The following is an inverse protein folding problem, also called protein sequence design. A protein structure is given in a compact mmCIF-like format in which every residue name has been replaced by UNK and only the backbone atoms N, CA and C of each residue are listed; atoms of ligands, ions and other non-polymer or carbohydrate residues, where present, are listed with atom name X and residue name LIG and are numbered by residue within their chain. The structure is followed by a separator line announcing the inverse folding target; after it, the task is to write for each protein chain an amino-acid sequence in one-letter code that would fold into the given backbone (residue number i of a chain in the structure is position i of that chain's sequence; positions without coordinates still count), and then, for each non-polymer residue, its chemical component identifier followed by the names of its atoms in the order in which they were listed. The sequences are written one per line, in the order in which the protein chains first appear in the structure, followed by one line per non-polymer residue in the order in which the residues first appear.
data_IF_330104608382
#
_entry.id   IF_330104608382
#
_cell.length_a   1.000
_cell.length_b   1.000
_cell.length_c   1.000
_cell.angle_alpha   90.00
_cell.angle_beta   90.00
_cell.angle_gamma   90.00
#
_symmetry.space_group_name_H-M   'P 1'
#
loop_
_entity.id
_entity.type
_entity.pdbx_description
1 polymer ?
#
# COMPACT_ATOMS: atom_id res chain seq x y z
N UNK A 1 13.25 13.38 6.85
CA UNK A 1 13.30 14.38 8.02
C UNK A 1 14.20 15.83 7.03
N UNK A 2 15.33 15.45 6.83
CA UNK A 2 16.59 16.97 6.35
C UNK A 2 15.74 17.74 5.27
N UNK A 3 15.08 16.98 4.25
CA UNK A 3 14.46 17.78 3.10
C UNK A 3 12.94 18.77 4.02
N UNK A 4 12.82 17.96 4.60
CA UNK A 4 10.98 18.78 5.48
C UNK A 4 11.49 19.56 6.27
N UNK A 5 13.08 19.47 7.28
CA UNK A 5 13.40 20.90 8.01
C UNK A 5 14.26 21.83 6.60
N UNK A 6 14.82 21.58 5.60
CA UNK A 6 15.31 22.39 4.80
C UNK A 6 14.64 23.40 4.46
N UNK A 7 13.77 22.74 3.54
CA UNK A 7 12.50 22.81 2.64
C UNK A 7 10.85 22.54 2.94
N UNK A 8 10.57 23.53 4.39
CA UNK A 8 9.43 23.23 4.68
C UNK A 8 8.06 23.33 3.81
N UNK A 9 8.30 24.52 2.70
CA UNK A 9 7.06 24.81 1.88
C UNK A 9 7.12 23.67 0.40
N UNK A 10 7.66 22.71 0.87
CA UNK A 10 7.80 21.64 -0.32
C UNK A 10 7.02 20.36 -0.24
N UNK A 11 5.95 20.02 -1.35
CA UNK A 11 5.25 18.81 -0.74
C UNK A 11 6.64 17.91 -1.18
N UNK A 12 6.43 16.55 -0.06
CA UNK A 12 7.37 15.83 0.01
C UNK A 12 6.69 14.53 -0.40
N UNK A 13 6.26 13.11 -1.28
CA UNK A 13 5.83 12.18 -0.90
C UNK A 13 6.47 11.08 -0.60
N UNK A 14 6.27 10.00 0.26
CA UNK A 14 6.47 9.09 0.83
C UNK A 14 6.48 7.80 -0.39
N UNK A 15 7.35 7.33 -1.32
CA UNK A 15 7.10 6.40 -2.23
C UNK A 15 7.09 4.78 -1.89
N UNK A 16 7.39 4.82 -0.58
CA UNK A 16 7.33 3.55 0.11
C UNK A 16 6.37 3.08 1.11
N UNK A 17 5.71 2.32 0.56
CA UNK A 17 3.95 2.04 1.04
C UNK A 17 4.60 2.01 2.68
N UNK A 18 5.30 0.52 2.49
CA UNK A 18 5.59 0.46 3.85
C UNK A 18 6.18 0.69 5.25
N UNK A 19 6.78 1.89 4.73
CA UNK A 19 7.15 3.23 5.44
C UNK A 19 6.28 4.23 5.62
N UNK A 20 5.12 4.37 5.37
CA UNK A 20 4.42 5.65 5.34
C UNK A 20 4.24 5.78 6.47
N UNK A 21 3.84 4.68 7.86
CA UNK A 21 3.61 5.41 8.89
C UNK A 21 4.72 5.94 9.64
N UNK A 22 6.38 5.52 9.44
CA UNK A 22 7.34 6.32 9.77
C UNK A 22 7.45 7.58 9.28
N UNK A 23 7.46 7.35 7.59
CA UNK A 23 7.47 9.09 7.62
C UNK A 23 6.13 10.20 7.90
N UNK A 24 5.02 9.49 7.86
CA UNK A 24 4.29 10.43 8.83
C UNK A 24 4.20 10.78 9.95
N UNK A 25 5.72 9.70 11.27
CA UNK A 25 5.85 10.63 12.30
C UNK A 25 7.16 11.73 12.29
N UNK A 26 7.35 11.37 10.90
CA UNK A 26 8.57 12.69 11.10
C UNK A 26 7.66 13.79 10.12
N UNK A 27 6.80 14.00 10.15
CA UNK A 27 6.01 15.08 9.69
C UNK A 27 5.94 14.99 7.92
N UNK A 28 6.05 14.10 7.28
CA UNK A 28 5.42 13.70 5.74
C UNK A 28 3.47 13.80 5.57
N UNK A 29 3.46 14.23 5.16
CA UNK A 29 1.75 14.25 4.95
C UNK A 29 1.62 13.67 3.69
N UNK A 30 1.85 13.20 2.57
CA UNK A 30 1.68 12.83 1.62
C UNK A 30 2.11 11.86 1.27
N UNK A 31 1.82 10.80 0.52
CA UNK A 31 2.30 9.30 -0.53
C UNK A 31 2.00 9.00 -1.34
N UNK A 32 2.69 8.55 -2.33
CA UNK A 32 2.89 7.85 -3.55
C UNK A 32 3.16 6.54 -3.63
N UNK A 33 1.99 5.57 -3.88
CA UNK A 33 2.53 4.63 -3.86
C UNK A 33 1.58 3.08 -5.00
N UNK A 34 2.35 2.29 -5.38
CA UNK A 34 1.18 1.58 -6.23
C UNK A 34 0.01 0.56 -5.95
N UNK A 35 0.18 0.37 -4.28
CA UNK A 35 -0.63 -0.06 -3.59
C UNK A 35 -1.96 0.49 -2.66
N UNK A 36 -1.95 1.73 -3.14
CA UNK A 36 -2.98 2.82 -3.19
C UNK A 36 -3.71 2.93 -3.95
N UNK A 37 -3.76 2.01 -5.22
CA UNK A 37 -4.44 1.90 -6.11
C UNK A 37 -5.72 0.96 -5.66
N UNK A 38 -5.58 0.02 -4.62
CA UNK A 38 -6.94 -0.68 -4.62
C UNK A 38 -6.65 -0.67 -2.43
N UNK A 39 -5.63 -0.16 -1.97
CA UNK A 39 -5.98 -0.32 -0.75
C UNK A 39 -5.37 1.46 0.49
N UNK A 40 -5.78 2.65 -0.49
CA UNK A 40 -5.73 3.63 -0.20
C UNK A 40 -6.50 4.05 0.86
N UNK A 41 -7.62 3.91 1.62
CA UNK A 41 -8.15 3.90 2.75
C UNK A 41 -7.06 3.76 4.23
N UNK A 42 -6.70 2.90 3.87
CA UNK A 42 -5.43 2.20 4.85
C UNK A 42 -4.68 3.20 5.27
N UNK A 43 -4.28 3.83 4.27
CA UNK A 43 -3.00 4.95 4.26
C UNK A 43 -3.76 6.47 5.06
N UNK A 44 -5.35 6.64 4.27
CA UNK A 44 -5.81 7.42 4.77
C UNK A 44 -6.13 7.62 6.34
N UNK A 45 -6.55 6.30 6.66
CA UNK A 45 -6.84 6.11 8.24
C UNK A 45 -5.94 6.13 8.80
N UNK A 46 -4.30 5.39 8.42
CA UNK A 46 -3.17 5.93 9.07
C UNK A 46 -3.06 7.02 9.36
N UNK A 47 -3.06 8.58 8.72
CA UNK A 47 -2.79 9.51 8.97
C UNK A 47 -4.00 10.27 10.02
N UNK A 48 -5.25 9.62 9.75
CA UNK A 48 -6.23 10.30 10.68
C UNK A 48 -6.23 9.65 12.00
N UNK A 49 -5.79 8.48 12.44
CA UNK A 49 -5.23 8.00 13.49
C UNK A 49 -4.00 8.45 14.42
N UNK A 50 -2.97 9.26 13.33
CA UNK A 50 -1.67 9.56 13.81
C UNK A 50 -2.32 11.16 14.45
N UNK A 51 -3.30 11.61 13.90
CA UNK A 51 -3.72 13.26 14.08
C UNK A 51 -4.27 13.13 15.25
N UNK A 52 -5.06 11.89 15.45
CA UNK A 52 -5.93 11.33 16.79
C UNK A 52 -5.02 11.05 18.02
N UNK A 53 -3.29 11.04 17.99
CA UNK A 53 -2.65 10.17 18.43
C UNK A 53 -2.47 8.99 19.19
N UNK A 54 -3.60 8.19 18.54
CA UNK A 54 -3.88 6.74 18.51
C UNK A 54 -2.76 5.92 17.05
N UNK A 55 -1.43 6.05 18.01
CA UNK A 55 0.08 5.03 17.40
C UNK A 55 -0.31 4.14 17.05
N UNK A 56 -0.82 2.99 18.26
CA UNK A 56 -0.83 1.57 17.95
C UNK A 56 -2.40 0.99 16.98
N UNK A 57 -3.09 1.73 17.17
CA UNK A 57 -4.11 1.80 15.77
C UNK A 57 -3.32 1.56 14.20
N UNK A 58 -2.71 2.61 14.36
CA UNK A 58 -2.18 3.37 13.17
C UNK A 58 -1.14 1.94 12.89
N UNK A 59 -0.02 1.77 13.88
CA UNK A 59 0.67 0.95 13.75
C UNK A 59 -0.10 -0.80 13.19
N UNK A 60 -0.89 -1.21 13.73
CA UNK A 60 -2.01 -2.26 13.33
C UNK A 60 -2.33 -2.01 11.80
N UNK A 61 -2.92 -1.16 11.47
CA UNK A 61 -3.33 -0.90 10.03
C UNK A 61 -2.13 -0.79 8.90
N UNK A 62 -0.61 -0.20 9.37
CA UNK A 62 0.88 -0.42 8.60
C UNK A 62 0.82 -1.68 8.61
N UNK A 63 0.89 -2.34 9.93
CA UNK A 63 0.93 -4.22 9.16
C UNK A 63 0.70 -4.78 8.64
N UNK A 64 -0.73 -4.83 8.27
CA UNK A 64 -2.14 -5.25 7.45
C UNK A 64 -1.63 -4.79 6.11
N UNK A 65 -1.14 -3.24 6.26
CA UNK A 65 -1.06 -2.91 4.42
C UNK A 65 0.88 -3.77 3.97
N UNK A 66 2.01 -4.34 5.19
CA UNK A 66 2.79 -4.64 5.07
C UNK A 66 3.04 -5.95 4.50
N UNK A 67 1.66 -6.44 5.18
CA UNK A 67 1.38 -8.33 4.46
C UNK A 67 1.38 -7.92 3.71
N UNK A 68 0.16 -7.03 3.34
CA UNK A 68 -0.19 -7.08 1.79
C UNK A 68 1.31 -6.99 0.51
N UNK A 69 1.83 -5.84 1.04
CA UNK A 69 2.99 -5.52 -0.16
C UNK A 69 4.08 -7.29 0.22
N UNK A 70 3.86 -7.42 1.22
CA UNK A 70 4.98 -8.67 1.04
C UNK A 70 4.65 -9.71 0.56
N UNK A 71 3.28 -9.52 0.48
CA UNK A 71 2.52 -10.89 -0.69
C UNK A 71 2.77 -10.37 -1.72
N UNK A 72 2.42 -8.99 -2.20
CA UNK A 72 2.56 -8.43 -4.02
C UNK A 72 4.19 -8.51 -4.29
N UNK A 73 5.31 -8.52 -3.45
CA UNK A 73 6.74 -9.07 -3.86
C UNK A 73 7.00 -10.01 -4.04
N UNK A 74 6.00 -11.00 -3.48
CA UNK A 74 6.19 -13.17 -3.74
C UNK A 74 6.15 -12.84 -5.43
N UNK A 75 4.65 -12.33 -5.70
CA UNK A 75 3.56 -12.56 -6.77
C UNK A 75 4.03 -11.50 -7.83
N UNK A 76 4.73 -10.58 -7.52
CA UNK A 76 5.11 -9.59 -8.71
C UNK A 76 4.19 -8.33 -8.64
N UNK A 77 4.66 -7.10 -8.27
CA UNK A 77 3.92 -6.09 -7.57
C UNK A 77 2.78 -5.35 -9.32
N UNK A 78 3.52 -5.19 -9.93
CA UNK A 78 2.90 -4.64 -10.75
C UNK A 78 1.41 -5.56 -11.61
N UNK A 79 1.31 -6.65 -11.54
CA UNK A 79 0.61 -7.73 -11.64
C UNK A 79 -0.05 -8.44 -10.64
N UNK A 80 0.30 -8.04 -9.67
CA UNK A 80 -0.35 -8.13 -7.89
C UNK A 80 -1.53 -7.26 -7.83
N UNK A 81 -1.21 -6.14 -8.06
CA UNK A 81 -1.83 -4.37 -8.09
C UNK A 81 -3.19 -5.04 -8.87
N UNK A 82 -2.96 -5.73 -10.67
CA UNK A 82 -3.74 -5.45 -11.12
C UNK A 82 -5.05 -6.47 -10.51
N UNK A 83 -4.28 -7.69 -10.30
CA UNK A 83 -5.29 -8.84 -9.68
C UNK A 83 -6.03 -8.49 -8.99
N UNK A 84 -5.42 -7.83 -7.82
CA UNK A 84 -6.24 -7.18 -6.66
C UNK A 84 -7.31 -6.35 -6.70
N UNK A 85 -7.41 -5.04 -7.71
CA UNK A 85 -8.42 -4.56 -8.43
C UNK A 85 -9.39 -4.93 -9.04
N UNK A 86 -8.94 -6.53 -10.36
CA UNK A 86 -9.89 -7.06 -10.32
C UNK A 86 -10.84 -7.73 -9.61
N UNK A 87 -10.15 -8.25 -8.54
CA UNK A 87 -11.00 -9.16 -7.57
C UNK A 87 -11.72 -7.95 -6.92
N UNK A 88 -11.58 -6.89 -6.61
CA UNK A 88 -12.13 -5.71 -6.03
C UNK A 88 -13.24 -5.16 -7.16
N UNK A 89 -13.76 -5.68 -8.61
CA UNK A 89 -14.08 -5.67 -9.48
C UNK A 89 -13.90 -4.20 -10.83
N UNK A 90 -12.78 -4.07 -10.27
CA UNK A 90 -11.86 -3.34 -11.49
C UNK A 90 -11.16 -3.89 -12.37
N UNK A 91 -11.49 -4.11 -13.83
CA UNK A 91 -10.80 -4.68 -14.74
C UNK A 91 -9.97 -3.89 -15.29
N UNK A 92 -8.80 -3.93 -14.97
CA UNK A 92 -7.40 -2.73 -15.53
C UNK A 92 -6.69 -4.12 -16.83
N UNK A 93 -7.14 -4.75 -16.88
CA UNK A 93 -6.74 -5.88 -18.05
C UNK A 93 -5.08 -5.94 -17.46
N UNK A 94 -3.86 -6.63 -18.21
CA UNK A 94 -2.96 -7.38 -17.93
C UNK A 94 -1.87 -6.93 -17.96
N UNK A 95 -0.61 -6.55 -17.62
CA UNK A 95 -0.08 -6.08 -17.66
C UNK A 95 1.32 -6.48 -18.95
N UNK A 96 1.40 -5.17 -19.11
CA UNK A 96 2.44 -5.39 -20.87
C UNK A 96 3.27 -6.57 -20.99
N UNK A 97 3.93 -7.09 -21.80
CA UNK A 97 5.33 -7.92 -21.91
C UNK A 97 6.67 -7.33 -21.74
N UNK A 98 7.23 -7.26 -20.54
CA UNK A 98 7.25 -8.91 -20.29
C UNK A 98 6.72 -9.35 -19.19
N UNK A 99 5.79 -9.21 -18.59
CA UNK A 99 5.54 -9.46 -17.72
C UNK A 99 3.96 -10.89 -18.33
N UNK A 100 4.42 -11.78 -17.29
CA UNK A 100 3.12 -12.90 -17.66
C UNK A 100 2.16 -12.85 -16.22
N UNK A 101 1.23 -13.55 -16.79
CA UNK A 101 0.08 -13.26 -15.82
C UNK A 101 0.58 -14.24 -14.54
N UNK A 102 -0.04 -13.86 -13.40
CA UNK A 102 -0.10 -14.71 -12.36
C UNK A 102 -0.74 -16.09 -13.16
N UNK A 103 -0.10 -16.78 -12.59
CA UNK A 103 -0.92 -18.50 -11.84
C UNK A 103 -2.12 -18.50 -11.14
N UNK A 104 -2.67 -19.82 -11.14
CA UNK A 104 -3.96 -19.96 -9.86
C UNK A 104 -3.54 -20.22 -8.54
N UNK A 105 -1.90 -20.67 -8.82
CA UNK A 105 -2.01 -20.60 -6.98
C UNK A 105 -1.25 -18.89 -6.65
N UNK A 106 -0.54 -18.36 -7.19
CA UNK A 106 -0.37 -16.92 -7.28
C UNK A 106 -1.94 -16.20 -6.60
N UNK A 107 -2.52 -16.74 -7.63
CA UNK A 107 -3.95 -15.67 -7.56
C UNK A 107 -4.55 -16.04 -6.03
N UNK A 108 -4.64 -17.23 -6.06
CA UNK A 108 -5.40 -18.02 -4.61
C UNK A 108 -4.45 -17.42 -3.46
N UNK A 109 -3.09 -17.72 -3.64
CA UNK A 109 -2.35 -16.96 -2.23
C UNK A 109 -2.67 -15.68 -2.20
N UNK A 110 -2.87 -14.46 -3.73
CA UNK A 110 -2.55 -13.54 -2.96
C UNK A 110 -4.54 -13.09 -2.63
N UNK A 111 -5.16 -13.78 -2.90
CA UNK A 111 -6.62 -13.96 -2.80
C UNK A 111 -6.88 -13.60 -1.13
N UNK A 112 -6.10 -15.17 -0.10
CA UNK A 112 -6.25 -14.81 1.01
C UNK A 112 -5.82 -14.09 1.85
N UNK A 113 -4.44 -13.46 1.42
CA UNK A 113 -3.70 -12.27 2.05
C UNK A 113 -4.36 -11.05 2.00
N UNK A 114 -5.41 -10.56 1.06
CA UNK A 114 -6.11 -9.75 0.66
C UNK A 114 -7.18 -9.70 1.81
N UNK A 115 -8.11 -11.18 1.50
CA UNK A 115 -8.96 -11.24 2.46
C UNK A 115 -8.78 -10.98 3.94
N UNK A 116 -7.74 -11.90 4.14
CA UNK A 116 -7.33 -11.83 5.90
C UNK A 116 -6.82 -10.13 5.95
N UNK A 117 -6.01 -9.42 5.47
CA UNK A 117 -5.93 -8.36 5.47
C UNK A 117 -6.68 -6.95 5.20
N UNK A 118 -8.20 -7.10 5.06
CA UNK A 118 -9.45 -6.80 4.80
C UNK A 118 -9.03 -5.63 3.75
N UNK A 119 -8.86 -6.24 2.60
CA UNK A 119 -8.59 -5.35 1.05
C UNK A 119 -9.47 -6.18 0.09
N UNK A 120 -10.12 -7.08 1.18
CA UNK A 120 -11.26 -7.47 0.04
C UNK A 120 -12.30 -7.50 0.97
#
# INVERSE_FOLDING_TARGET
ERILKNYPEKNIFCGHDELFLSAAAVGNRAGIGSTFNFMAEKFVKIQNLLAENKWEEAAAIQDEANAVVEALCKVGVFKGVKAALQMQGIDCGLCRRPFQPLDNGQLSYLKNVLEENRCL
#
